data_IF_702041311376
#
_entry.id   IF_702041311376
#
_cell.length_a   1.000
_cell.length_b   1.000
_cell.length_c   1.000
_cell.angle_alpha   90.00
_cell.angle_beta   90.00
_cell.angle_gamma   90.00
#
_symmetry.space_group_name_H-M   'P 1'
#
loop_
_entity.id
_entity.type
_entity.pdbx_description
1 polymer ?
#
# COMPACT_ATOMS: atom_id res chain seq x y z
N UNK A 1 -3.06 -4.34 10.95
CA UNK A 1 -3.41 -4.28 9.65
C UNK A 1 -1.78 -4.63 9.12
N UNK A 2 -1.83 -5.99 8.07
CA UNK A 2 -0.72 -6.38 7.52
C UNK A 2 -0.46 -5.36 6.11
N UNK A 3 0.93 -5.11 5.79
CA UNK A 3 1.39 -4.15 4.64
C UNK A 3 0.92 -5.51 3.47
N UNK A 4 1.20 -4.75 2.48
CA UNK A 4 0.88 -6.17 0.86
C UNK A 4 2.55 -4.96 0.28
N UNK A 5 2.61 -6.15 -0.70
CA UNK A 5 4.05 -6.02 -1.55
C UNK A 5 3.40 -5.83 -3.02
N UNK A 6 4.72 -5.68 -4.05
CA UNK A 6 4.43 -5.45 -5.18
C UNK A 6 5.41 -6.23 -5.72
N UNK A 7 5.05 -6.71 -7.42
CA UNK A 7 6.08 -7.09 -7.65
C UNK A 7 6.92 -5.49 -9.01
N UNK A 8 8.10 -5.83 -8.99
CA UNK A 8 8.97 -4.65 -9.36
C UNK A 8 8.70 -4.16 -11.39
N UNK A 9 7.98 -2.87 -10.58
CA UNK A 9 7.84 -1.77 -11.53
C UNK A 9 6.42 -2.03 -11.95
N UNK A 10 5.45 -2.98 -10.83
CA UNK A 10 4.25 -2.96 -11.06
C UNK A 10 3.46 -2.86 -9.94
N UNK A 11 1.63 -2.26 -10.17
CA UNK A 11 0.95 -1.49 -8.82
C UNK A 11 -0.23 -3.01 -8.83
N UNK A 12 -0.05 -3.77 -9.80
CA UNK A 12 -1.48 -4.73 -9.42
C UNK A 12 -1.12 -5.54 -8.28
N UNK A 13 -2.10 -6.11 -7.95
CA UNK A 13 -2.14 -6.38 -6.66
C UNK A 13 -2.25 -8.40 -6.68
N UNK A 14 -1.88 -9.10 -6.37
CA UNK A 14 -0.88 -9.97 -6.19
C UNK A 14 -2.11 -10.75 -5.91
N UNK A 15 -1.83 -12.45 -6.30
CA UNK A 15 -3.17 -13.27 -5.71
C UNK A 15 -3.38 -13.35 -3.70
N UNK A 16 -1.91 -13.51 -3.23
CA UNK A 16 -1.28 -13.53 -2.13
C UNK A 16 -1.74 -12.82 -1.03
N UNK A 17 -1.54 -10.94 -1.65
CA UNK A 17 -1.61 -10.28 -0.95
C UNK A 17 -3.34 -9.64 -0.76
N UNK A 18 -3.88 -10.05 -2.28
CA UNK A 18 -5.10 -9.80 -2.49
C UNK A 18 -6.12 -10.43 -0.93
N UNK A 19 -5.51 -11.79 -0.68
CA UNK A 19 -6.04 -12.25 0.85
C UNK A 19 -5.94 -11.02 1.82
N UNK A 20 -4.70 -10.75 2.12
CA UNK A 20 -4.25 -9.70 2.90
C UNK A 20 -5.02 -8.57 3.13
N UNK A 21 -5.54 -8.25 1.73
CA UNK A 21 -6.47 -6.92 1.47
C UNK A 21 -8.18 -7.30 2.12
N UNK A 22 -8.23 -8.55 1.55
CA UNK A 22 -9.51 -8.81 2.36
C UNK A 22 -9.27 -9.14 3.79
N UNK A 23 -8.91 -9.84 4.36
CA UNK A 23 -8.60 -9.62 5.90
C UNK A 23 -8.65 -8.34 6.44
N UNK A 24 -7.89 -7.11 5.51
CA UNK A 24 -8.17 -5.70 6.09
C UNK A 24 -9.75 -5.35 6.17
N UNK A 25 -10.30 -5.57 4.80
CA UNK A 25 -11.32 -5.28 4.82
C UNK A 25 -12.17 -5.48 5.57
N UNK A 26 -12.05 -6.59 6.24
CA UNK A 26 -13.21 -7.49 7.31
C UNK A 26 -12.77 -6.81 8.54
N UNK A 27 -11.18 -6.62 8.85
CA UNK A 27 -11.21 -5.67 10.02
C UNK A 27 -12.02 -4.35 10.16
N UNK A 28 -11.74 -3.66 8.96
CA UNK A 28 -12.16 -2.10 8.64
C UNK A 28 -13.72 -2.13 8.93
N UNK A 29 -14.73 -3.31 8.36
CA UNK A 29 -15.76 -3.12 8.47
C UNK A 29 -16.78 -3.61 9.88
N UNK A 30 -15.59 -4.04 10.54
CA UNK A 30 -15.87 -4.42 11.97
C UNK A 30 -15.67 -3.17 12.98
N UNK A 31 -14.64 -2.04 12.25
CA UNK A 31 -14.31 -1.19 13.19
C UNK A 31 -14.51 0.47 12.52
N UNK A 32 -15.74 0.83 12.54
CA UNK A 32 -16.24 1.74 11.61
C UNK A 32 -16.02 2.77 12.08
N UNK A 33 -15.52 3.24 13.56
CA UNK A 33 -14.96 5.11 13.66
C UNK A 33 -13.16 5.06 13.66
N UNK A 34 -13.01 3.74 12.54
CA UNK A 34 -11.61 3.86 11.97
C UNK A 34 -11.49 4.64 10.64
N UNK A 35 -10.83 5.36 10.88
CA UNK A 35 -10.14 5.71 9.06
C UNK A 35 -8.27 4.88 8.77
N UNK A 36 -8.27 4.72 7.56
CA UNK A 36 -7.25 4.22 7.35
C UNK A 36 -6.33 5.09 6.01
N UNK A 37 -5.10 5.36 6.36
CA UNK A 37 -4.35 6.18 5.47
C UNK A 37 -3.36 4.87 4.62
N UNK A 38 -3.41 4.88 3.22
CA UNK A 38 -2.50 4.33 3.23
C UNK A 38 -1.52 4.90 2.14
N UNK A 39 0.20 4.15 2.78
CA UNK A 39 1.14 5.04 1.97
C UNK A 39 1.69 3.89 0.81
N UNK A 40 1.87 4.36 -0.60
CA UNK A 40 2.52 3.50 -1.43
C UNK A 40 4.21 4.11 -1.70
N UNK A 41 5.00 3.06 -1.33
CA UNK A 41 6.24 2.82 -1.43
C UNK A 41 7.00 2.11 -2.37
N UNK A 42 8.22 2.88 -2.38
CA UNK A 42 9.21 2.31 -4.30
C UNK A 42 10.19 1.26 -3.44
N UNK A 43 11.06 0.50 -4.40
CA UNK A 43 12.55 0.48 -3.79
C UNK A 43 13.12 1.30 -4.45
N UNK A 44 14.60 1.69 -4.54
CA UNK A 44 15.24 2.75 -4.73
C UNK A 44 15.59 3.06 -6.60
N UNK A 45 15.25 1.78 -7.09
CA UNK A 45 15.55 2.14 -8.59
C UNK A 45 14.57 2.39 -9.56
N UNK A 46 14.96 3.76 -10.13
CA UNK A 46 14.41 4.81 -10.97
C UNK A 46 14.52 5.95 -10.13
N UNK A 47 13.47 7.25 -11.16
CA UNK A 47 13.48 9.06 -10.97
C UNK A 47 12.73 8.84 -9.95
N UNK A 48 12.89 10.08 -9.29
CA UNK A 48 11.85 10.54 -8.16
C UNK A 48 10.40 10.52 -8.71
N UNK A 49 10.64 11.30 -9.21
CA UNK A 49 9.18 11.90 -10.56
C UNK A 49 8.50 9.96 -10.35
N UNK A 50 9.06 9.08 -11.26
CA UNK A 50 8.78 8.27 -11.48
C UNK A 50 8.07 7.07 -10.06
N UNK A 51 8.68 7.00 -9.46
CA UNK A 51 8.52 6.18 -8.28
C UNK A 51 7.64 7.21 -7.02
N UNK A 52 7.55 8.41 -6.85
CA UNK A 52 6.50 9.05 -6.35
C UNK A 52 4.91 8.69 -6.96
N UNK A 53 4.97 8.16 -8.41
CA UNK A 53 3.73 7.98 -9.42
C UNK A 53 3.77 6.92 -8.83
N UNK A 54 4.44 5.90 -9.16
CA UNK A 54 4.12 4.49 -8.93
C UNK A 54 3.72 4.22 -7.40
N UNK A 55 4.35 4.81 -6.78
CA UNK A 55 3.52 4.59 -4.83
C UNK A 55 2.56 4.83 -5.22
N UNK A 56 1.74 6.25 -5.46
CA UNK A 56 0.80 6.43 -5.99
C UNK A 56 -0.51 5.47 -6.34
N UNK A 57 -0.06 4.67 -7.57
CA UNK A 57 -0.72 3.87 -7.83
C UNK A 57 -0.63 2.36 -7.25
N UNK A 58 0.16 2.35 -6.31
CA UNK A 58 0.02 1.01 -5.47
C UNK A 58 -0.80 1.76 -4.11
N UNK A 59 -0.51 2.64 -3.64
CA UNK A 59 -1.80 2.88 -2.72
C UNK A 59 -3.05 3.26 -3.07
N UNK A 60 -3.24 3.74 -4.47
CA UNK A 60 -4.68 3.61 -4.84
C UNK A 60 -5.26 2.14 -5.59
N UNK A 61 -4.74 1.35 -5.91
CA UNK A 61 -4.31 0.38 -6.20
C UNK A 61 -5.35 -0.70 -4.91
N UNK A 62 -4.29 -0.57 -3.51
CA UNK A 62 -4.89 -1.30 -2.49
C UNK A 62 -6.49 -0.66 -1.76
N UNK A 63 -6.72 0.41 -1.95
CA UNK A 63 -8.03 1.95 -1.73
C UNK A 63 -8.60 1.29 -2.47
N UNK A 64 -8.54 0.75 -4.10
CA UNK A 64 -9.89 0.53 -4.62
C UNK A 64 -10.35 -0.78 -4.71
N UNK A 65 -9.43 -1.81 -4.19
CA UNK A 65 -9.81 -3.12 -3.76
C UNK A 65 -10.58 -3.03 -2.50
N UNK A 66 -10.35 -2.22 -1.38
CA UNK A 66 -10.69 -2.15 -0.14
C UNK A 66 -12.13 -1.26 -0.38
N UNK A 67 -12.45 -0.55 -1.21
CA UNK A 67 -14.12 0.28 -1.39
C UNK A 67 -14.66 -1.13 -2.12
N UNK A 68 -13.82 -1.92 -3.01
CA UNK A 68 -14.70 -3.10 -3.51
C UNK A 68 -15.11 -3.77 -2.88
N UNK A 69 -14.24 -4.13 -1.63
CA UNK A 69 -15.23 -4.83 -0.33
C UNK A 69 -15.79 -4.14 0.73
N UNK A 70 -16.63 -3.08 0.00
CA UNK A 70 -17.48 -2.35 0.90
C UNK A 70 -16.83 -1.61 1.88
N UNK A 71 -15.73 -1.23 1.99
CA UNK A 71 -15.49 0.15 2.48
C UNK A 71 -15.09 1.57 1.75
N UNK A 72 -16.15 2.51 2.43
CA UNK A 72 -16.40 3.54 1.95
C UNK A 72 -15.89 4.15 1.95
N UNK A 73 -14.97 4.47 0.63
CA UNK A 73 -14.19 5.95 0.05
C UNK A 73 -13.91 7.17 0.86
N UNK A 74 -14.84 7.53 1.61
CA UNK A 74 -14.63 9.09 2.65
C UNK A 74 -13.41 8.38 3.71
N UNK A 75 -13.95 6.77 3.86
CA UNK A 75 -12.50 6.27 5.18
C UNK A 75 -11.15 6.42 4.83
N UNK A 76 -10.76 6.59 3.49
CA UNK A 76 -9.57 6.00 2.96
C UNK A 76 -8.99 7.27 2.36
N UNK A 77 -7.93 7.36 3.10
CA UNK A 77 -6.56 8.42 2.29
C UNK A 77 -5.63 7.69 2.03
N UNK A 78 -5.00 8.19 0.70
CA UNK A 78 -3.40 7.65 0.09
C UNK A 78 -2.91 8.72 0.26
N UNK A 79 -1.06 8.27 0.35
CA UNK A 79 -0.12 9.73 -0.09
C UNK A 79 1.04 8.09 -0.25
N UNK A 80 1.87 9.28 -1.50
CA UNK A 80 2.92 8.06 -1.83
C UNK A 80 4.06 9.16 -1.40
N UNK A 81 5.44 8.28 -0.72
CA UNK A 81 6.03 8.17 -0.64
C UNK A 81 7.81 7.87 -1.70
N UNK A 82 7.11 7.19 -2.04
CA UNK A 82 8.42 6.93 -3.50
C UNK A 82 9.20 5.97 -2.89
N UNK A 83 10.93 6.33 -3.04
CA UNK A 83 12.05 5.99 -2.08
C UNK A 83 12.29 6.55 -1.14
N UNK A 84 11.14 7.53 -0.73
CA UNK A 84 12.32 8.23 0.77
C UNK A 84 12.13 7.26 1.56
N UNK A 85 10.96 6.44 2.32
CA UNK A 85 11.33 5.74 3.55
C UNK A 85 11.66 4.53 3.23
N UNK A 86 12.47 4.00 2.61
CA UNK A 86 12.87 2.61 2.83
C UNK A 86 12.76 1.98 4.35
N UNK A 87 12.75 0.76 4.26
CA UNK A 87 12.98 -0.25 5.07
C UNK A 87 13.76 -1.01 4.96
N UNK A 88 14.77 -0.99 4.08
CA UNK A 88 15.81 -1.50 3.74
C UNK A 88 16.58 -1.04 2.98
N UNK A 89 18.02 -0.72 2.72
CA UNK A 89 18.50 -0.12 2.25
C UNK A 89 19.64 -0.50 1.30
N UNK A 90 20.12 -1.90 1.29
CA UNK A 90 20.84 -2.59 0.79
C UNK A 90 20.59 -2.68 -1.19
N UNK A 91 21.31 -2.87 -1.75
CA UNK A 91 21.23 -2.95 -3.09
C UNK A 91 21.05 -4.65 -3.75
N UNK A 92 20.14 -4.60 -3.51
CA UNK A 92 19.50 -6.28 -3.65
C UNK A 92 17.85 -6.50 -3.80
N UNK A 93 17.94 -7.49 -4.64
CA UNK A 93 16.60 -8.54 -4.73
C UNK A 93 15.35 -7.98 -3.51
N UNK A 94 16.59 -8.65 -2.49
CA UNK A 94 15.75 -9.43 -1.16
C UNK A 94 15.42 -7.87 -0.73
N UNK A 95 16.03 -6.90 -0.62
CA UNK A 95 15.58 -5.52 0.50
C UNK A 95 15.13 -4.59 -0.67
N UNK A 96 15.20 -4.44 -1.89
CA UNK A 96 14.08 -3.87 -2.43
C UNK A 96 12.71 -4.36 -2.57
N UNK A 97 12.10 -5.92 -2.33
CA UNK A 97 11.45 -6.56 -2.37
C UNK A 97 10.24 -6.02 -0.92
N UNK A 98 11.17 -5.94 -0.46
CA UNK A 98 10.56 -4.91 1.42
C UNK A 98 10.07 -3.83 0.99
N UNK A 99 10.90 -3.28 0.06
CA UNK A 99 10.49 -2.00 0.16
C UNK A 99 9.11 -1.40 -1.23
N UNK A 100 8.90 -2.55 -2.08
CA UNK A 100 7.96 -2.72 -2.75
C UNK A 100 6.31 -2.54 -1.83
N UNK A 101 6.14 -2.00 -0.86
CA UNK A 101 4.92 -2.56 -0.04
C UNK A 101 3.57 -0.83 -0.23
N UNK A 102 2.74 -1.43 0.33
CA UNK A 102 1.74 -0.56 0.59
C UNK A 102 1.30 -1.13 2.14
N UNK A 103 1.42 0.27 3.07
CA UNK A 103 1.40 0.34 4.78
C UNK A 103 0.01 1.09 4.56
N UNK A 104 -0.88 0.38 5.96
CA UNK A 104 -1.85 0.78 6.24
C UNK A 104 -1.86 1.44 7.68
N UNK A 105 -2.59 3.00 7.86
CA UNK A 105 -2.19 3.51 9.06
C UNK A 105 -3.87 3.80 9.46
N UNK A 106 -3.66 3.05 10.93
CA UNK A 106 -4.82 3.31 11.23
C UNK A 106 -4.95 4.95 12.27
N UNK A 107 -6.32 5.64 12.33
CA UNK A 107 -6.78 6.41 13.00
C UNK A 107 -8.17 6.62 13.37
N UNK A 108 -8.90 7.28 14.39
CA UNK A 108 -9.77 7.30 15.09
C UNK A 108 -10.41 8.26 13.91
N UNK A 109 -11.63 8.30 13.92
CA UNK A 109 -12.22 9.52 13.08
C UNK A 109 -12.41 11.16 13.82
#
# INVERSE_FOLDING_TARGET
>A
MKPIYFDFNKYAIRPGDARILEANAEWLRKSAAMLVLIEGHCDERGTIEYNLALGERRARAARDYLISNGIAAERISIVSFGTERPVCTEATEECWSKNRRAVFLLRPR
#
